data_IF_455082668567
#
_entry.id   IF_455082668567
#
_cell.length_a   1.000
_cell.length_b   1.000
_cell.length_c   1.000
_cell.angle_alpha   90.00
_cell.angle_beta   90.00
_cell.angle_gamma   90.00
#
_symmetry.space_group_name_H-M   'P 1'
#
loop_
_entity.id
_entity.type
_entity.pdbx_description
1 polymer ?
#
# COMPACT_ATOMS: atom_id res chain seq x y z
N UNK A 1 -8.93 -12.15 13.49
CA UNK A 1 -8.93 -11.52 12.57
C UNK A 1 -7.78 -10.66 12.23
N UNK A 2 -7.44 -10.18 10.62
CA UNK A 2 -6.99 -9.34 10.14
C UNK A 2 -7.53 -7.97 9.71
N UNK A 3 -6.91 -7.14 10.01
CA UNK A 3 -6.68 -5.40 10.48
C UNK A 3 -6.74 -4.85 8.90
N UNK A 4 -7.90 -4.13 8.40
CA UNK A 4 -7.24 -3.80 7.15
C UNK A 4 -6.30 -2.44 6.98
N UNK A 5 -5.98 -1.58 7.77
CA UNK A 5 -5.44 -0.66 8.21
C UNK A 5 -3.70 -1.16 8.13
N UNK A 6 -4.11 -2.15 8.87
CA UNK A 6 -2.36 -2.65 8.65
C UNK A 6 -1.97 -3.55 7.25
N UNK A 7 -2.85 -3.78 6.56
CA UNK A 7 -2.60 -4.41 5.14
C UNK A 7 -2.25 -2.99 4.32
N UNK A 8 -2.79 -2.06 4.67
CA UNK A 8 -2.75 -0.80 3.77
C UNK A 8 -1.37 -0.54 4.03
N UNK A 9 -1.10 -0.24 5.08
CA UNK A 9 0.31 0.47 5.79
C UNK A 9 1.03 -0.48 5.02
N UNK A 10 1.21 -1.95 5.31
CA UNK A 10 2.16 -2.62 4.57
C UNK A 10 2.15 -2.95 3.33
N UNK A 11 1.17 -2.65 2.37
CA UNK A 11 1.41 -2.84 0.91
C UNK A 11 1.55 -1.11 0.50
N UNK A 12 1.53 -0.02 1.10
CA UNK A 12 2.44 1.33 1.09
C UNK A 12 3.74 1.27 0.78
N UNK A 13 4.13 0.39 2.62
CA UNK A 13 5.45 1.20 3.13
C UNK A 13 6.62 -0.17 2.53
N UNK A 14 6.16 -1.50 2.62
CA UNK A 14 6.55 -2.60 2.32
C UNK A 14 6.54 -3.26 1.22
N UNK A 15 5.46 -2.56 0.33
CA UNK A 15 4.99 -3.05 -1.13
C UNK A 15 6.13 -3.84 -1.77
N UNK A 16 6.76 -3.04 -1.99
CA UNK A 16 8.12 -3.85 -3.23
C UNK A 16 8.95 -5.22 -2.82
N UNK A 17 8.86 -5.60 -0.99
CA UNK A 17 9.01 -6.61 -0.50
C UNK A 17 7.83 -7.76 -0.35
N UNK A 18 6.88 -7.46 -1.20
CA UNK A 18 5.61 -8.42 -0.36
C UNK A 18 5.12 -8.51 0.89
N UNK A 19 5.18 -7.55 2.12
CA UNK A 19 5.49 -8.54 3.12
C UNK A 19 3.08 -8.49 3.70
N UNK A 20 3.20 -7.31 2.96
CA UNK A 20 1.13 -7.32 2.94
C UNK A 20 0.81 -8.19 2.49
N UNK A 21 1.26 -9.53 1.90
CA UNK A 21 0.78 -10.56 1.31
C UNK A 21 1.13 -11.94 2.03
N UNK A 22 2.39 -11.83 2.75
CA UNK A 22 2.42 -12.68 3.54
C UNK A 22 1.25 -12.52 4.84
N UNK A 23 1.35 -11.04 4.93
CA UNK A 23 0.02 -10.87 6.28
C UNK A 23 -0.90 -11.44 5.99
N UNK A 24 -1.86 -11.62 4.64
CA UNK A 24 -3.27 -11.75 4.13
C UNK A 24 -2.47 -13.57 4.08
N UNK A 25 -1.91 -13.84 4.47
CA UNK A 25 -1.82 -15.20 4.06
C UNK A 25 -1.09 -16.03 3.02
N UNK A 26 -1.09 -15.38 2.09
CA UNK A 26 -0.78 -15.80 0.88
C UNK A 26 0.77 -15.58 0.65
N UNK A 27 1.91 -16.84 1.14
CA UNK A 27 2.85 -16.93 1.06
C UNK A 27 3.48 -16.89 -0.15
N UNK A 28 2.89 -17.59 -1.26
CA UNK A 28 3.82 -18.05 -2.46
C UNK A 28 3.43 -16.49 -3.32
N UNK A 29 2.28 -15.90 -3.60
CA UNK A 29 2.62 -14.41 -4.02
C UNK A 29 3.58 -13.89 -2.89
N UNK A 30 4.06 -13.59 -1.28
CA UNK A 30 5.16 -12.99 -0.85
C UNK A 30 6.24 -13.55 -1.35
N UNK A 31 6.95 -14.83 -1.78
CA UNK A 31 7.56 -14.86 -2.13
C UNK A 31 8.24 -14.16 -3.52
N UNK A 32 6.95 -14.58 -4.41
CA UNK A 32 7.18 -14.10 -5.85
C UNK A 32 7.50 -12.52 -5.68
N UNK A 33 6.85 -11.68 -4.99
CA UNK A 33 7.20 -10.17 -4.58
C UNK A 33 8.60 -9.96 -4.44
N UNK A 34 9.22 -10.81 -3.54
CA UNK A 34 10.82 -10.77 -2.89
C UNK A 34 11.35 -11.49 -4.17
N UNK A 35 11.42 -12.41 -4.73
CA UNK A 35 12.14 -12.46 -5.53
C UNK A 35 12.37 -11.51 -6.86
N UNK A 36 11.27 -10.81 -6.79
CA UNK A 36 11.16 -9.33 -8.11
C UNK A 36 10.98 -8.03 -7.66
N UNK A 37 11.41 -8.30 -6.40
CA UNK A 37 11.50 -6.59 -5.59
C UNK A 37 12.42 -6.09 -6.53
N UNK A 38 14.09 -6.42 -6.48
CA UNK A 38 14.68 -5.51 -7.06
C UNK A 38 14.02 -5.42 -8.62
N UNK A 39 12.97 -5.27 -8.89
CA UNK A 39 12.60 -4.71 -10.79
C UNK A 39 11.97 -4.03 -10.44
N UNK A 40 11.39 -3.41 -9.09
CA UNK A 40 10.45 -2.30 -8.71
C UNK A 40 9.12 -2.57 -9.25
N UNK A 41 8.78 -3.43 -10.18
CA UNK A 41 7.24 -3.95 -10.92
C UNK A 41 6.63 -4.29 -9.30
N UNK A 42 7.05 -5.24 -8.24
CA UNK A 42 6.27 -5.29 -7.00
C UNK A 42 6.07 -4.03 -6.13
N UNK A 43 6.73 -2.86 -6.06
CA UNK A 43 6.75 -1.83 -5.47
C UNK A 43 5.23 -0.93 -5.72
N UNK A 44 5.26 -0.98 -7.33
CA UNK A 44 4.42 -0.90 -8.29
C UNK A 44 2.60 -1.13 -8.21
N UNK A 45 2.56 -2.64 -7.91
CA UNK A 45 1.85 -3.54 -7.99
C UNK A 45 1.20 -3.61 -6.45
N UNK A 46 1.94 -3.10 -5.15
CA UNK A 46 1.39 -2.96 -4.35
C UNK A 46 1.05 -1.98 -3.76
N UNK A 47 1.66 -0.59 -4.46
CA UNK A 47 0.87 0.61 -4.37
C UNK A 47 -0.65 0.61 -4.59
N UNK A 48 -0.68 0.11 -5.84
CA UNK A 48 -2.24 0.03 -6.32
C UNK A 48 -2.86 -0.79 -5.46
N UNK A 49 -2.59 -2.06 -4.56
CA UNK A 49 -3.16 -2.91 -3.90
C UNK A 49 -3.71 -2.09 -2.67
N UNK A 50 -2.79 -1.09 -1.86
CA UNK A 50 -2.69 -0.24 -0.91
C UNK A 50 -3.92 0.47 -1.36
N UNK A 51 -4.08 1.03 -2.12
CA UNK A 51 -5.12 2.49 -2.77
C UNK A 51 -6.90 0.79 -2.73
N UNK A 52 -6.62 0.04 -3.86
CA UNK A 52 -7.86 -0.92 -3.51
C UNK A 52 -8.23 -1.63 -2.25
N UNK A 53 -6.89 -1.49 -1.27
CA UNK A 53 -7.85 -1.85 0.12
C UNK A 53 -7.98 -0.76 0.97
N UNK A 54 -7.69 0.34 0.60
CA UNK A 54 -7.70 1.26 1.30
C UNK A 54 -9.73 2.17 1.13
N UNK A 55 -9.99 1.84 -0.06
CA UNK A 55 -11.23 1.94 -0.61
C UNK A 55 -12.08 0.94 -0.58
N UNK A 56 -11.32 -0.04 -0.40
CA UNK A 56 -12.32 -1.50 -0.05
C UNK A 56 -13.14 -1.46 0.80
N UNK A 57 -14.60 -1.49 1.01
CA UNK A 57 -15.47 -1.60 2.21
C UNK A 57 -14.82 -2.67 3.05
N UNK A 58 -15.40 -2.43 4.68
CA UNK A 58 -15.36 -3.59 5.66
C UNK A 58 -16.12 -4.76 5.77
N UNK A 59 -17.09 -5.09 4.64
CA UNK A 59 -17.58 -5.81 4.75
C UNK A 59 -17.10 -7.22 3.66
N UNK A 60 -16.68 -6.17 2.24
CA UNK A 60 -15.75 -6.86 1.30
C UNK A 60 -14.26 -7.52 1.77
N UNK A 61 -13.83 -6.89 2.76
CA UNK A 61 -12.69 -6.61 3.54
C UNK A 61 -12.80 -8.37 4.57
N UNK A 62 -13.96 -8.43 5.26
CA UNK A 62 -14.10 -8.71 6.30
C UNK A 62 -14.65 -10.61 5.17
N UNK A 63 -15.27 -10.27 4.39
CA UNK A 63 -15.93 -11.86 3.48
C UNK A 63 -14.47 -12.45 2.89
N UNK A 64 -13.55 -11.75 2.25
CA UNK A 64 -12.08 -11.97 1.43
C UNK A 64 -11.36 -12.37 2.56
N UNK A 65 -11.12 -12.00 3.53
CA UNK A 65 -9.50 -11.98 4.78
C UNK A 65 -9.91 -12.80 6.14
N UNK A 66 -11.46 -12.51 6.95
CA UNK A 66 -11.76 -12.57 7.86
C UNK A 66 -13.21 -13.85 8.09
N UNK A 67 -13.51 -14.22 7.33
CA UNK A 67 -14.52 -15.19 7.32
C UNK A 67 -16.06 -14.63 7.27
N UNK A 68 -16.19 -12.92 7.12
CA UNK A 68 -17.15 -12.71 7.35
C UNK A 68 -17.26 -11.08 8.40
N UNK A 69 -16.55 -11.79 9.16
CA UNK A 69 -16.10 -11.28 10.53
C UNK A 69 -15.87 -9.69 10.56
N UNK A 70 -16.47 -8.74 10.61
CA UNK A 70 -16.42 -7.31 10.68
C UNK A 70 -15.18 -6.76 11.25
N UNK A 71 -14.10 -6.14 10.78
CA UNK A 71 -13.40 -5.31 12.43
C UNK A 71 -12.96 -3.71 11.78
N UNK A 72 -12.59 -3.27 12.44
CA UNK A 72 -12.31 -1.65 12.18
C UNK A 72 -11.95 -1.09 10.87
N UNK A 73 -12.52 -0.18 10.13
CA UNK A 73 -12.40 0.23 8.86
C UNK A 73 -11.57 0.73 9.29
N UNK A 74 -10.77 1.44 8.04
CA UNK A 74 -9.66 2.23 7.60
C UNK A 74 -9.99 3.41 7.75
N UNK A 75 -9.59 4.37 8.79
CA UNK A 75 -9.95 5.52 8.86
C UNK A 75 -9.53 6.31 7.57
N UNK A 76 -10.90 7.84 7.63
CA UNK A 76 -11.33 8.26 6.50
C UNK A 76 -9.89 9.13 6.02
N UNK A 77 -9.04 9.49 7.09
CA UNK A 77 -8.25 10.31 6.62
C UNK A 77 -6.99 9.40 6.11
N UNK A 78 -7.30 8.06 6.22
CA UNK A 78 -5.35 7.70 5.47
C UNK A 78 -5.47 7.43 3.79
N UNK A 79 -6.82 6.98 2.89
CA UNK A 79 -6.36 7.63 1.32
C UNK A 79 -6.84 8.94 1.27
N UNK A 80 -6.65 9.60 2.31
CA UNK A 80 -6.50 11.01 1.68
C UNK A 80 -4.91 10.97 1.88
N UNK A 81 -4.31 10.53 2.77
CA UNK A 81 -2.53 10.42 3.19
C UNK A 81 -2.32 9.85 2.12
N UNK A 82 -2.42 8.69 1.30
CA UNK A 82 -1.86 8.11 0.53
C UNK A 82 -1.94 8.95 -0.75
N UNK A 83 -3.14 9.93 -1.13
CA UNK A 83 -2.62 10.72 -2.54
C UNK A 83 -2.04 11.81 -2.39
N UNK A 84 -1.92 12.58 -1.20
CA UNK A 84 -1.63 13.85 -0.77
C UNK A 84 0.18 13.51 -0.45
N UNK A 85 0.15 12.91 0.19
CA UNK A 85 1.97 12.68 0.49
C UNK A 85 2.67 12.48 -0.27
N UNK A 86 2.79 11.59 -1.28
CA UNK A 86 3.40 11.41 -2.98
C UNK A 86 3.09 12.22 -3.48
N UNK A 87 2.10 12.81 -3.45
CA UNK A 87 1.88 14.24 -4.30
C UNK A 87 2.87 15.66 -3.75
N UNK A 88 2.96 15.64 -2.69
CA UNK A 88 3.51 16.83 -1.98
C UNK A 88 5.16 16.10 -1.86
N UNK A 89 5.48 14.98 -1.82
CA UNK A 89 6.83 14.41 -1.74
C UNK A 89 7.61 14.74 -3.28
N UNK A 90 6.50 15.12 -4.16
CA UNK A 90 6.50 14.56 -5.86
C UNK A 90 6.97 16.21 -6.07
N UNK A 91 5.78 17.16 -5.66
CA UNK A 91 6.20 18.58 -5.55
C UNK A 91 7.32 19.59 -5.19
N UNK A 92 8.00 18.45 -3.99
CA UNK A 92 9.09 18.99 -3.24
C UNK A 92 10.34 18.67 -3.88
N UNK A 93 10.37 17.08 -4.51
CA UNK A 93 11.49 16.99 -5.57
C UNK A 93 11.91 17.78 -6.53
N UNK A 94 10.71 18.46 -7.30
CA UNK A 94 10.43 19.09 -8.26
C UNK A 94 11.23 20.74 -7.80
N UNK A 95 10.35 21.06 -7.18
CA UNK A 95 11.18 22.75 -6.49
C UNK A 95 12.78 22.12 -6.29
N UNK A 96 13.13 21.25 -5.75
CA UNK A 96 14.42 21.17 -5.25
C UNK A 96 15.52 20.95 -6.76
N UNK A 97 15.06 20.15 -7.48
CA UNK A 97 15.15 20.00 -8.89
C UNK A 97 15.43 21.19 -9.26
N UNK A 98 13.94 22.35 -9.55
CA UNK A 98 14.38 23.36 -9.95
C UNK A 98 15.17 24.56 -9.19
N UNK A 99 15.12 24.78 -8.06
CA UNK A 99 16.10 25.54 -7.59
C UNK A 99 17.65 24.92 -7.96
N UNK A 100 17.94 24.15 -8.05
CA UNK A 100 19.41 23.00 -8.36
C UNK A 100 19.89 23.04 -10.04
N UNK A 101 18.60 23.52 -10.63
CA UNK A 101 18.67 23.97 -11.88
C UNK A 101 19.13 25.56 -12.14
N UNK A 102 19.08 26.53 -11.14
CA UNK A 102 19.49 28.02 -11.55
C UNK A 102 20.85 28.51 -12.10
N UNK A 103 21.74 27.83 -12.86
CA UNK A 103 23.03 27.83 -13.28
C UNK A 103 23.07 28.22 -14.60
#
# INVERSE_FOLDING_TARGET
MKDQTSAVLLAALLGDFGLHRFYLGQPVAGVLYLLFCWTGVPGVLASLESFHFAFMSPEDWANRYNAGQRGKPVPRWLPIVLIVLPMLLLAAIVVAISAGYDF
#
